data_IF_147426545118
#
_entry.id   IF_147426545118
#
_cell.length_a   1.000
_cell.length_b   1.000
_cell.length_c   1.000
_cell.angle_alpha   90.00
_cell.angle_beta   90.00
_cell.angle_gamma   90.00
#
_symmetry.space_group_name_H-M   'P 1'
#
loop_
_entity.id
_entity.type
_entity.pdbx_description
1 polymer ?
#
# COMPACT_ATOMS: atom_id res chain seq x y z
N UNK A 1 -11.78 -10.31 15.52
CA UNK A 1 -10.64 -9.07 15.10
C UNK A 1 -10.14 -8.29 14.02
N UNK A 2 -9.93 -6.51 13.75
CA UNK A 2 -9.68 -6.66 12.86
C UNK A 2 -9.03 -5.40 12.88
N UNK A 3 -7.42 -5.37 12.57
CA UNK A 3 -6.41 -4.81 12.19
C UNK A 3 -6.03 -4.33 11.25
N UNK A 4 -6.10 -3.01 11.36
CA UNK A 4 -5.34 -2.32 9.91
C UNK A 4 -4.14 -1.56 10.43
N UNK A 5 -3.02 -1.65 8.94
CA UNK A 5 -1.94 -0.73 8.97
C UNK A 5 -1.00 -1.62 9.52
N UNK A 6 -0.85 -2.83 9.37
CA UNK A 6 -0.03 -4.08 10.71
C UNK A 6 0.69 -3.61 10.34
N UNK A 7 1.74 -3.14 9.36
CA UNK A 7 3.02 -3.11 8.82
C UNK A 7 3.72 -2.26 10.12
N UNK A 8 2.99 -1.39 10.33
CA UNK A 8 3.30 -0.27 11.51
C UNK A 8 3.43 -1.11 12.79
N UNK A 9 3.11 -2.12 12.80
CA UNK A 9 3.27 -2.61 14.06
C UNK A 9 4.60 -3.64 14.46
N UNK A 10 4.78 -3.52 15.82
CA UNK A 10 6.23 -3.84 16.23
C UNK A 10 5.94 -5.45 15.78
N UNK A 11 7.37 -6.42 16.14
CA UNK A 11 6.70 -7.86 15.88
C UNK A 11 6.53 -8.57 17.23
N UNK A 12 6.62 -7.81 18.39
CA UNK A 12 6.06 -8.08 19.44
C UNK A 12 4.32 -8.29 19.50
N UNK A 13 3.60 -7.00 19.25
CA UNK A 13 2.77 -6.82 18.84
C UNK A 13 1.80 -7.92 18.36
N UNK A 14 2.67 -8.77 16.74
CA UNK A 14 2.23 -9.33 16.15
C UNK A 14 2.18 -11.01 17.05
N UNK A 15 3.10 -10.97 17.43
CA UNK A 15 2.91 -12.04 18.98
C UNK A 15 2.01 -12.10 19.67
N UNK A 16 1.54 -10.99 19.82
CA UNK A 16 0.37 -11.15 21.01
C UNK A 16 -1.01 -11.31 19.96
N UNK A 17 -1.18 -11.03 18.67
CA UNK A 17 -2.37 -11.03 17.98
C UNK A 17 -1.97 -12.71 17.40
N UNK A 18 -0.87 -13.56 17.80
CA UNK A 18 -1.10 -14.96 17.42
C UNK A 18 -1.79 -15.42 18.79
N UNK A 19 -1.17 -14.89 19.87
CA UNK A 19 -1.88 -15.48 21.64
C UNK A 19 -3.18 -14.63 21.52
N UNK A 20 -3.74 -14.04 20.81
CA UNK A 20 -5.20 -13.87 21.07
C UNK A 20 -5.80 -15.12 20.14
N UNK A 21 -5.15 -15.31 18.92
CA UNK A 21 -6.17 -16.52 18.06
C UNK A 21 -5.93 -17.74 19.05
N UNK A 22 -4.50 -18.21 19.69
CA UNK A 22 -4.53 -19.11 20.07
C UNK A 22 -5.37 -19.43 21.80
N UNK A 23 -4.93 -18.71 22.70
CA UNK A 23 -5.52 -18.64 23.76
C UNK A 23 -6.70 -18.12 23.83
N UNK A 24 -7.72 -17.16 23.06
CA UNK A 24 -8.63 -16.35 23.41
C UNK A 24 -9.57 -17.09 22.47
N UNK A 25 -9.43 -17.61 21.56
CA UNK A 25 -10.36 -18.33 20.50
C UNK A 25 -11.13 -17.29 19.35
N UNK A 26 -9.95 -16.39 19.31
CA UNK A 26 -10.66 -14.88 17.87
C UNK A 26 -10.21 -15.12 17.29
N UNK A 27 -10.75 -15.06 15.83
CA UNK A 27 -9.69 -14.88 14.49
C UNK A 27 -9.24 -13.57 14.73
N UNK A 28 -8.20 -13.73 14.17
CA UNK A 28 -7.65 -11.98 14.00
C UNK A 28 -7.11 -11.82 12.32
N UNK A 29 -7.77 -11.26 11.58
CA UNK A 29 -7.71 -10.25 10.34
C UNK A 29 -6.79 -8.69 10.19
N UNK A 30 -5.34 -9.37 9.40
CA UNK A 30 -4.52 -8.29 9.53
C UNK A 30 -4.49 -7.54 8.30
N UNK A 31 -4.19 -6.64 7.89
CA UNK A 31 -4.36 -5.81 7.01
C UNK A 31 -2.92 -4.81 6.78
N UNK A 32 -2.58 -4.55 5.81
CA UNK A 32 -1.10 -3.82 6.07
C UNK A 32 -0.33 -3.74 4.16
N UNK A 33 0.44 -3.31 4.42
CA UNK A 33 1.34 -3.05 3.28
C UNK A 33 2.76 -4.15 3.03
N UNK A 34 2.69 -5.17 2.19
CA UNK A 34 4.16 -6.07 1.95
C UNK A 34 5.56 -5.46 2.60
N UNK A 35 5.86 -4.34 2.16
CA UNK A 35 7.33 -3.78 1.78
C UNK A 35 7.48 -2.20 2.21
N UNK A 36 8.30 -1.38 2.31
CA UNK A 36 8.12 -0.24 2.46
C UNK A 36 8.61 0.41 0.92
N UNK A 37 8.51 2.14 1.34
CA UNK A 37 9.30 2.70 -0.15
C UNK A 37 10.74 2.25 -0.69
N UNK A 38 11.76 1.70 0.56
CA UNK A 38 13.02 0.90 0.24
C UNK A 38 12.79 0.05 -0.47
N UNK A 39 11.77 -0.83 -0.62
CA UNK A 39 11.85 -2.65 -1.16
C UNK A 39 12.11 -3.37 -0.30
N UNK A 40 11.46 -3.00 0.97
CA UNK A 40 11.99 -4.03 2.20
C UNK A 40 11.04 -4.45 3.42
N UNK A 41 10.81 -5.51 3.53
CA UNK A 41 9.54 -5.87 4.54
C UNK A 41 9.40 -4.45 5.45
N UNK A 42 8.08 -4.71 5.96
CA UNK A 42 8.19 -3.71 7.13
C UNK A 42 8.61 -4.67 8.45
N UNK A 43 8.97 -4.38 9.75
CA UNK A 43 9.51 -5.49 10.22
C UNK A 43 8.25 -6.29 11.40
N UNK A 44 6.90 -5.23 11.37
CA UNK A 44 5.88 -6.12 11.41
C UNK A 44 4.75 -7.37 10.69
N UNK A 45 5.11 -6.51 9.83
CA UNK A 45 4.71 -7.47 7.90
C UNK A 45 5.59 -8.58 8.57
N UNK A 46 7.10 -8.59 8.18
CA UNK A 46 7.58 -9.99 8.36
C UNK A 46 7.37 -10.69 9.47
N UNK A 47 6.88 -10.43 10.55
CA UNK A 47 6.47 -11.22 11.38
C UNK A 47 5.06 -12.18 11.18
N UNK A 48 4.27 -10.78 10.60
CA UNK A 48 2.80 -11.64 10.47
C UNK A 48 2.97 -12.84 9.34
N UNK A 49 3.99 -12.54 8.19
CA UNK A 49 4.09 -13.78 6.99
C UNK A 49 4.82 -14.50 7.94
N UNK A 50 5.14 -14.58 9.70
CA UNK A 50 6.04 -15.86 10.22
C UNK A 50 5.11 -16.71 10.62
N UNK A 51 4.08 -15.97 10.52
CA UNK A 51 2.76 -16.64 11.72
C UNK A 51 1.59 -16.68 11.61
N UNK A 52 1.30 -16.12 10.31
CA UNK A 52 0.14 -15.70 9.27
C UNK A 52 -0.37 -17.18 9.45
N UNK A 53 -1.72 -18.02 9.67
CA UNK A 53 -1.98 -18.83 8.95
C UNK A 53 -2.04 -19.33 7.48
N UNK A 54 -3.14 -18.17 7.22
CA UNK A 54 -3.21 -18.18 5.90
C UNK A 54 -3.02 -16.47 5.13
N UNK A 55 -2.58 -16.69 4.22
CA UNK A 55 -1.60 -15.05 3.61
C UNK A 55 -2.41 -14.84 2.03
N UNK A 56 -3.49 -13.47 2.19
CA UNK A 56 -3.43 -13.17 0.34
C UNK A 56 -2.99 -11.88 0.21
N UNK A 57 -2.87 -11.75 -1.10
CA UNK A 57 -2.92 -10.47 -1.64
C UNK A 57 -4.15 -10.36 -2.15
N UNK A 58 -4.18 -8.76 -1.82
CA UNK A 58 -5.72 -8.27 -2.25
C UNK A 58 -5.93 -8.10 -3.57
N UNK A 59 -6.81 -8.88 -4.42
CA UNK A 59 -7.45 -9.13 -5.77
C UNK A 59 -7.46 -7.55 -6.44
N UNK A 60 -7.14 -6.43 -6.00
CA UNK A 60 -7.23 -5.41 -7.07
C UNK A 60 -5.53 -5.22 -7.06
N UNK A 61 -4.85 -5.41 -8.53
CA UNK A 61 -3.84 -5.51 -8.90
C UNK A 61 -3.45 -4.34 -9.58
N UNK A 62 -2.82 -3.62 -8.52
CA UNK A 62 -2.61 -2.13 -9.22
C UNK A 62 -1.20 -2.37 -10.31
N UNK A 63 -1.52 -1.15 -11.08
CA UNK A 63 -0.42 -1.38 -12.55
C UNK A 63 0.20 -0.15 -12.46
N UNK A 64 1.65 -0.41 -12.53
CA UNK A 64 2.47 0.47 -13.00
C UNK A 64 2.12 1.19 -14.36
N UNK A 65 2.67 2.28 -14.53
CA UNK A 65 2.63 3.18 -15.75
C UNK A 65 2.97 2.36 -16.91
N UNK A 66 3.55 1.23 -16.92
CA UNK A 66 4.70 0.61 -17.86
C UNK A 66 3.42 -0.49 -18.61
N UNK A 67 2.31 -0.95 -17.98
CA UNK A 67 1.01 -1.69 -17.69
C UNK A 67 1.41 -3.41 -16.90
N UNK A 68 2.73 -3.39 -16.47
CA UNK A 68 2.54 -4.52 -15.62
C UNK A 68 2.28 -4.14 -14.17
N UNK A 69 1.97 -5.48 -13.54
CA UNK A 69 1.40 -5.75 -11.96
C UNK A 69 2.76 -4.41 -11.36
N UNK A 70 2.06 -3.51 -10.46
CA UNK A 70 2.68 -3.19 -9.58
C UNK A 70 2.94 -3.66 -8.31
N UNK A 71 4.06 -3.86 -7.99
CA UNK A 71 3.95 -4.47 -6.71
C UNK A 71 5.15 -3.92 -5.50
N UNK A 72 5.46 -2.18 -5.94
CA UNK A 72 6.69 -1.58 -5.18
C UNK A 72 5.52 -0.49 -4.65
N UNK A 73 5.97 0.13 -3.77
CA UNK A 73 6.00 1.63 -3.31
C UNK A 73 7.11 2.46 -3.96
N UNK A 74 6.88 3.75 -4.59
CA UNK A 74 7.65 4.00 -4.63
C UNK A 74 7.68 5.77 -4.00
N UNK A 75 8.77 6.03 -3.31
CA UNK A 75 8.94 7.39 -2.24
C UNK A 75 9.08 8.41 -3.24
N UNK A 76 8.45 9.53 -3.94
CA UNK A 76 8.97 10.32 -4.23
C UNK A 76 9.45 11.87 -3.72
N UNK A 77 10.58 12.35 -3.39
CA UNK A 77 10.86 13.51 -3.49
C UNK A 77 11.13 14.93 -4.38
N UNK A 78 10.09 15.58 -4.25
CA UNK A 78 9.85 16.77 -5.27
C UNK A 78 10.20 15.79 -6.88
N UNK A 79 9.47 14.68 -6.93
CA UNK A 79 9.36 14.00 -8.10
C UNK A 79 10.53 13.04 -8.26
N UNK A 80 11.43 13.07 -7.44
CA UNK A 80 12.36 12.02 -7.76
C UNK A 80 12.31 10.97 -6.89
N UNK A 81 12.62 9.66 -7.28
CA UNK A 81 12.43 8.45 -6.22
C UNK A 81 13.96 8.46 -5.16
N UNK A 82 13.23 8.40 -3.88
CA UNK A 82 14.01 7.71 -2.66
C UNK A 82 14.18 6.68 -2.59
N UNK A 83 15.15 6.11 -2.04
CA UNK A 83 15.26 4.73 -1.38
C UNK A 83 15.59 4.62 0.27
N UNK A 84 15.54 5.84 1.07
CA UNK A 84 16.33 5.90 1.92
C UNK A 84 15.76 6.67 3.03
N UNK A 85 15.75 7.10 4.33
CA UNK A 85 14.90 7.55 5.38
C UNK A 85 13.72 7.52 6.13
N UNK A 86 13.10 7.86 6.96
CA UNK A 86 12.14 7.53 7.85
C UNK A 86 11.25 6.59 7.30
N UNK A 87 10.93 5.60 7.89
CA UNK A 87 9.64 4.67 7.33
C UNK A 87 8.07 4.59 7.77
N UNK A 88 8.33 6.02 9.09
CA UNK A 88 7.03 6.61 9.91
C UNK A 88 7.56 7.43 10.14
N UNK A 89 7.01 8.60 9.24
CA UNK A 89 6.82 10.42 9.89
C UNK A 89 5.58 10.29 10.12
N UNK A 90 5.36 10.49 11.85
CA UNK A 90 3.91 11.08 11.91
C UNK A 90 3.82 12.26 11.76
N UNK A 91 2.80 12.81 11.45
CA UNK A 91 2.16 13.94 10.84
C UNK A 91 2.45 14.61 12.40
N UNK A 92 3.06 15.09 13.28
CA UNK A 92 3.10 15.89 14.03
C UNK A 92 2.24 17.17 13.96
N UNK A 93 1.07 17.26 14.27
CA UNK A 93 0.25 18.58 14.72
C UNK A 93 1.11 18.87 15.46
N UNK A 94 1.90 20.28 15.80
CA UNK A 94 2.43 20.65 16.63
C UNK A 94 3.89 20.58 16.45
N UNK A 95 4.71 20.99 15.37
CA UNK A 95 6.29 21.61 15.23
C UNK A 95 6.56 21.92 14.06
N UNK A 96 5.86 23.59 13.63
CA UNK A 96 5.74 24.39 12.52
C UNK A 96 7.26 24.67 11.80
N UNK A 97 8.27 23.97 12.09
CA UNK A 97 9.73 24.41 12.01
C UNK A 97 10.98 22.96 11.25
N UNK A 98 9.43 22.47 10.10
CA UNK A 98 10.25 21.79 9.24
C UNK A 98 10.42 22.59 7.89
N UNK A 99 11.36 22.32 7.01
CA UNK A 99 10.92 23.31 5.78
C UNK A 99 10.00 22.79 4.96
N UNK A 100 8.93 23.42 4.65
CA UNK A 100 8.27 23.08 4.04
C UNK A 100 7.18 23.41 2.62
N UNK A 101 9.47 22.45 2.35
CA UNK A 101 9.44 23.05 0.26
C UNK A 101 9.43 21.70 -0.31
N UNK A 102 9.34 20.84 0.39
CA UNK A 102 10.06 19.40 -0.49
C UNK A 102 8.57 18.84 -0.65
N UNK A 103 8.01 18.29 -1.33
CA UNK A 103 7.00 17.55 -1.97
C UNK A 103 6.97 16.68 -1.63
N UNK A 104 6.28 15.75 -0.98
CA UNK A 104 6.52 13.76 -0.81
C UNK A 104 5.47 13.31 -1.24
N UNK A 105 5.46 12.40 -2.58
CA UNK A 105 4.74 11.70 -3.14
C UNK A 105 4.89 10.00 -3.13
N UNK A 106 3.56 9.46 -3.68
CA UNK A 106 3.58 7.84 -3.41
C UNK A 106 3.35 7.49 -4.99
N UNK A 107 4.21 6.38 -5.56
CA UNK A 107 3.83 6.12 -6.84
C UNK A 107 3.46 4.41 -6.54
N UNK A 108 3.01 3.93 -7.24
CA UNK A 108 3.15 2.24 -7.44
C UNK A 108 3.52 1.75 -8.61
N UNK A 109 4.85 0.91 -8.42
CA UNK A 109 6.13 0.53 -9.72
C UNK A 109 6.10 -0.73 -9.65
N UNK A 110 5.82 -1.55 -10.95
CA UNK A 110 6.63 -2.86 -10.86
C UNK A 110 7.97 -2.54 -10.98
N UNK A 111 8.37 -3.62 -10.07
CA UNK A 111 9.92 -4.16 -9.49
C UNK A 111 10.84 -3.26 -10.68
N UNK A 112 11.09 -3.65 -12.25
CA UNK A 112 11.58 -3.45 -12.98
C UNK A 112 11.85 -1.76 -12.84
N UNK A 113 10.88 -0.91 -12.80
CA UNK A 113 10.72 0.70 -13.32
C UNK A 113 10.88 1.37 -11.63
N UNK A 114 10.33 0.50 -10.34
CA UNK A 114 11.21 0.80 -9.20
C UNK A 114 12.77 0.88 -8.85
N UNK A 115 13.04 -0.53 -9.19
CA UNK A 115 14.78 -0.50 -9.41
C UNK A 115 15.49 0.60 -10.10
N UNK A 116 15.11 0.71 -11.56
CA UNK A 116 15.80 1.65 -12.62
C UNK A 116 15.48 3.81 -11.70
N UNK A 117 14.20 3.92 -10.48
CA UNK A 117 14.16 5.04 -10.51
C UNK A 117 13.18 6.03 -11.65
N UNK A 118 12.58 5.18 -12.52
CA UNK A 118 12.03 5.76 -13.32
C UNK A 118 10.43 5.86 -13.55
N UNK A 119 9.69 7.03 -13.09
CA UNK A 119 8.77 7.72 -13.50
C UNK A 119 8.41 7.64 -14.79
N UNK A 120 6.84 7.93 -14.80
CA UNK A 120 6.11 7.97 -15.78
C UNK A 120 6.23 9.58 -16.71
N UNK A 121 6.46 9.34 -17.80
CA UNK A 121 6.96 10.87 -18.22
C UNK A 121 5.55 11.70 -18.34
N UNK A 122 5.72 13.20 -17.88
CA UNK A 122 4.66 14.02 -18.01
C UNK A 122 3.76 13.86 -19.62
N UNK A 123 2.96 13.67 -19.37
CA UNK A 123 1.91 13.71 -20.99
C UNK A 123 1.22 12.16 -21.47
N UNK A 124 1.58 10.94 -20.64
CA UNK A 124 1.41 9.89 -21.28
C UNK A 124 -0.08 9.48 -20.66
N UNK A 125 -0.46 9.95 -19.80
CA UNK A 125 -2.07 9.19 -19.23
C UNK A 125 -2.94 9.56 -20.08
N UNK A 126 -2.92 10.55 -20.63
CA UNK A 126 -4.57 10.87 -21.63
C UNK A 126 -4.38 9.97 -22.36
N UNK A 127 -3.54 9.57 -23.53
CA UNK A 127 -3.83 8.23 -24.45
C UNK A 127 -4.22 7.31 -23.95
N UNK A 128 -3.75 6.55 -22.76
CA UNK A 128 -4.19 5.11 -22.36
C UNK A 128 -5.95 5.35 -21.83
N UNK A 129 -5.82 6.68 -21.01
CA UNK A 129 -7.73 6.87 -20.53
C UNK A 129 -8.48 6.72 -21.88
N UNK A 130 -8.28 7.29 -23.00
CA UNK A 130 -9.20 7.76 -23.94
C UNK A 130 -9.50 6.60 -24.10
N UNK A 131 -8.88 4.88 -24.31
CA UNK A 131 -8.98 3.80 -24.79
C UNK A 131 -9.59 2.96 -24.14
N UNK A 132 -9.72 3.38 -22.96
CA UNK A 132 -10.22 2.13 -21.88
C UNK A 132 -11.92 2.71 -21.71
N UNK A 133 -12.64 4.02 -21.84
CA UNK A 133 -13.93 4.38 -21.72
C UNK A 133 -14.86 3.95 -22.65
N UNK A 134 -14.44 3.23 -24.27
CA UNK A 134 -15.32 2.72 -25.25
C UNK A 134 -15.58 1.36 -24.78
N UNK A 135 -15.13 0.48 -23.99
CA UNK A 135 -15.66 -0.71 -23.12
C UNK A 135 -16.11 -0.99 -21.87
N UNK A 136 -16.06 0.24 -20.90
CA UNK A 136 -16.55 0.16 -19.90
C UNK A 136 -18.36 0.10 -20.02
N UNK A 137 -18.63 -1.37 -20.08
CA UNK A 137 -20.49 -1.43 -20.05
C UNK A 137 -20.79 -1.06 -18.50
N UNK A 138 -21.09 -0.42 -18.28
CA UNK A 138 -22.00 0.20 -17.07
C UNK A 138 -22.93 -1.07 -16.58
N UNK A 139 -22.94 -1.84 -15.69
CA UNK A 139 -23.18 -2.54 -15.10
C UNK A 139 -24.47 -2.11 -14.13
N UNK A 140 -25.21 -1.64 -14.60
CA UNK A 140 -26.46 -1.01 -13.15
C UNK A 140 -26.84 -2.26 -12.67
N UNK A 141 -26.28 -2.06 -11.27
CA UNK A 141 -26.77 -2.96 -10.27
C UNK A 141 -28.10 -2.67 -9.80
N UNK A 142 -29.17 -2.78 -9.73
CA UNK A 142 -30.44 -2.43 -9.08
C UNK A 142 -29.82 -2.49 -7.65
N UNK A 143 -30.02 -0.69 -7.06
CA UNK A 143 -30.30 -0.94 -5.63
C UNK A 143 -31.56 -1.25 -4.95
N UNK A 144 -31.51 -2.18 -4.56
CA UNK A 144 -32.59 -2.70 -3.53
C UNK A 144 -32.41 -2.20 -2.02
N UNK A 145 -33.57 -1.50 -2.22
CA UNK A 145 -34.23 -1.11 -0.61
C UNK A 145 -34.58 -1.69 0.05
N UNK A 146 -33.97 -1.70 1.31
CA UNK A 146 -34.85 -2.71 2.02
C UNK A 146 -36.42 -1.97 2.58
N UNK A 147 -36.87 -3.33 2.12
CA UNK A 147 -38.35 -3.16 2.47
C UNK A 147 -38.95 -3.34 3.95
N UNK A 148 -38.98 -2.84 4.74
CA UNK A 148 -39.50 -1.93 6.00
C UNK A 148 -39.06 -2.24 6.97
#
# INVERSE_FOLDING_TARGET
MVCDEAQFYEPRQIEQLGRIVDELHVDVYAFGLLTSFQGELFPGTARLLELADVRSQVQVEARCWCGARATHNARLVNGIQVYTGALKVVGDTANEEIEETAEVTYELMCRKHWHAGLKRRQGEQLELLDQQDEQAEIINLPVQTPTS
#
